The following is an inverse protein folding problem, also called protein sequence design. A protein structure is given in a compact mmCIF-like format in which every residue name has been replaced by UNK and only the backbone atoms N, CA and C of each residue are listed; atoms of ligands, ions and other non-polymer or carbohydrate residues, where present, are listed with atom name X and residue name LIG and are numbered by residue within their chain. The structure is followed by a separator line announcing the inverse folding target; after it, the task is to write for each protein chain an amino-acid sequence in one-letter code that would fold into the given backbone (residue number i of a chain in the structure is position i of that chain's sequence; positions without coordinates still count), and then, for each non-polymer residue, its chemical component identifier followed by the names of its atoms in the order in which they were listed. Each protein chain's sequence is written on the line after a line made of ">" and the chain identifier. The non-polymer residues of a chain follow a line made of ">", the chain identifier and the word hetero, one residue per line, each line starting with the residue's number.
data_IF_344631531825
#
_entry.id   IF_344631531825
#
_cell.length_a   1.000
_cell.length_b   1.000
_cell.length_c   1.000
_cell.angle_alpha   90.00
_cell.angle_beta   90.00
_cell.angle_gamma   90.00
#
_symmetry.space_group_name_H-M   'P 1'
#
loop_
_entity.id
_entity.type
_entity.pdbx_description
1 polymer ?
#
# COMPACT_ATOMS: atom_id res chain seq x y z
N UNK A 1 24.59 11.65 -1.27
CA UNK A 1 24.02 10.81 -0.76
C UNK A 1 22.31 10.95 -1.80
N UNK A 2 21.76 10.35 -2.28
CA UNK A 2 20.44 9.72 -3.02
C UNK A 2 19.56 9.91 -1.70
N UNK A 3 18.42 10.67 -1.34
CA UNK A 3 17.35 10.59 -0.60
C UNK A 3 16.82 9.03 -1.01
N UNK A 4 16.67 8.11 -0.10
CA UNK A 4 16.04 6.72 -0.16
C UNK A 4 14.42 7.20 0.34
N UNK A 5 13.52 6.52 -0.57
CA UNK A 5 12.02 6.30 0.39
C UNK A 5 11.40 5.05 0.43
N UNK A 6 10.16 4.66 1.44
CA UNK A 6 9.88 3.63 1.08
C UNK A 6 8.25 3.93 1.63
N UNK A 7 7.25 3.45 1.19
CA UNK A 7 6.00 3.10 0.66
C UNK A 7 5.81 1.95 0.97
N UNK A 8 4.77 1.63 2.30
CA UNK A 8 4.06 0.48 2.95
C UNK A 8 2.93 0.22 2.47
N UNK A 9 2.33 -0.51 1.91
CA UNK A 9 1.07 -0.96 2.05
C UNK A 9 0.30 -1.30 0.71
N UNK A 10 -0.94 -1.55 0.28
CA UNK A 10 -1.69 -2.68 -0.22
C UNK A 10 -1.33 -2.36 -2.10
N UNK A 11 -1.40 -2.92 -2.85
CA UNK A 11 -1.71 -3.15 -4.35
C UNK A 11 -2.76 -3.64 -4.69
N UNK A 12 -3.71 -2.91 -5.33
CA UNK A 12 -5.01 -3.55 -5.62
C UNK A 12 -5.11 -3.38 -6.78
N UNK A 13 -5.86 -4.64 -7.66
CA UNK A 13 -6.38 -4.15 -8.93
C UNK A 13 -7.67 -3.83 -9.05
N UNK A 14 -7.97 -2.79 -9.63
CA UNK A 14 -9.07 -1.98 -9.60
C UNK A 14 -9.86 -2.51 -10.90
N UNK A 15 -11.28 -3.03 -10.96
CA UNK A 15 -12.36 -3.01 -12.11
C UNK A 15 -13.98 -1.68 -11.91
N UNK A 16 -12.74 -0.91 -12.80
CA UNK A 16 -13.82 0.73 -12.43
C UNK A 16 -14.90 0.39 -13.30
N UNK A 17 -16.68 0.78 -12.51
CA UNK A 17 -17.22 0.67 -13.55
C UNK A 17 -18.12 2.11 -13.11
N UNK A 18 -18.61 2.71 -14.49
CA UNK A 18 -18.94 3.85 -14.63
C UNK A 18 -20.41 4.03 -14.35
N UNK A 19 -21.34 5.47 -13.89
CA UNK A 19 -22.61 5.17 -14.22
C UNK A 19 -22.98 5.07 -15.19
N UNK A 20 -22.82 5.85 -16.36
CA UNK A 20 -23.13 5.01 -18.20
C UNK A 20 -22.34 3.59 -18.52
N UNK A 21 -22.38 3.26 -17.59
CA UNK A 21 -21.86 1.61 -18.01
C UNK A 21 -20.33 0.86 -18.57
N UNK A 22 -19.84 2.49 -18.64
CA UNK A 22 -18.36 2.15 -19.35
C UNK A 22 -17.61 1.38 -18.06
N UNK A 23 -16.64 0.94 -18.54
CA UNK A 23 -16.05 -0.11 -17.46
C UNK A 23 -14.45 0.75 -18.14
N UNK A 24 -13.20 0.27 -16.95
CA UNK A 24 -11.94 0.07 -17.17
C UNK A 24 -11.57 -0.88 -16.08
N UNK A 25 -11.02 -1.79 -16.73
CA UNK A 25 -10.12 -3.44 -16.09
C UNK A 25 -9.22 -3.12 -15.67
N UNK A 26 -9.17 -4.44 -14.61
CA UNK A 26 -7.12 -4.07 -14.27
C UNK A 26 -6.47 -3.16 -14.12
N UNK A 27 -7.22 -2.02 -13.40
CA UNK A 27 -6.59 -0.79 -13.20
C UNK A 27 -5.94 -0.86 -12.16
N UNK A 28 -4.24 -0.65 -12.05
CA UNK A 28 -3.29 -0.27 -10.77
C UNK A 28 -3.43 0.78 -10.08
N UNK A 29 -4.18 0.13 -8.44
CA UNK A 29 -4.87 0.80 -7.55
C UNK A 29 -4.22 0.06 -6.21
N UNK A 30 -4.78 0.99 -5.03
CA UNK A 30 -4.01 0.57 -4.13
C UNK A 30 -3.34 1.72 -3.27
N UNK A 31 -3.53 2.40 -2.39
CA UNK A 31 -2.91 3.32 -1.30
C UNK A 31 -1.27 3.80 -1.26
N UNK A 32 -0.98 2.48 -0.62
CA UNK A 32 0.07 2.04 -0.61
C UNK A 32 1.01 2.09 -2.09
N UNK A 33 0.00 1.79 -3.27
CA UNK A 33 1.03 2.02 -4.75
C UNK A 33 0.83 4.08 -4.89
N UNK A 34 0.05 4.25 -4.86
CA UNK A 34 -0.66 5.66 -5.15
C UNK A 34 0.73 6.92 -4.42
N UNK A 35 0.68 6.20 -2.89
CA UNK A 35 1.99 6.64 -1.80
C UNK A 35 3.48 6.70 -2.46
N UNK A 36 3.83 5.46 -3.03
CA UNK A 36 4.61 5.17 -3.63
C UNK A 36 5.23 5.80 -4.77
N UNK A 37 3.87 5.84 -5.50
CA UNK A 37 3.90 6.77 -7.03
C UNK A 37 3.99 8.46 -7.00
N UNK A 38 3.66 8.82 -5.49
CA UNK A 38 3.41 9.71 -5.72
C UNK A 38 5.01 10.52 -4.71
N UNK A 39 5.37 9.58 -4.04
CA UNK A 39 6.93 9.86 -3.45
C UNK A 39 7.91 9.80 -4.59
N UNK A 40 7.70 9.11 -5.67
CA UNK A 40 8.36 9.24 -7.06
C UNK A 40 8.71 10.85 -7.69
N UNK A 41 7.68 11.67 -7.82
CA UNK A 41 8.11 13.06 -7.72
C UNK A 41 8.97 13.43 -7.67
N UNK A 42 9.53 13.05 -6.42
CA UNK A 42 10.19 13.98 -5.45
C UNK A 42 11.53 13.08 -5.44
N UNK A 43 11.80 11.99 -5.25
CA UNK A 43 13.16 10.91 -6.05
C UNK A 43 13.05 10.03 -6.37
N UNK A 44 14.22 9.57 -7.00
CA UNK A 44 14.40 8.58 -7.96
C UNK A 44 14.97 7.14 -7.06
N UNK A 45 15.00 7.04 -5.93
CA UNK A 45 14.99 6.38 -5.16
C UNK A 45 13.87 5.52 -4.33
N UNK A 46 12.66 4.96 -4.89
CA UNK A 46 11.53 5.17 -4.12
C UNK A 46 11.43 3.59 -4.22
N UNK A 47 11.29 2.76 -3.28
CA UNK A 47 10.97 1.48 -2.75
C UNK A 47 9.72 1.05 -2.55
N UNK A 48 8.91 0.08 -2.75
CA UNK A 48 7.54 -0.47 -2.30
C UNK A 48 7.82 -1.82 -1.56
N UNK A 49 6.86 -1.91 -0.28
CA UNK A 49 6.91 -2.99 0.26
C UNK A 49 5.28 -3.20 0.26
N UNK A 50 4.93 -4.51 -0.15
CA UNK A 50 3.79 -4.69 -0.81
C UNK A 50 3.40 -6.36 -0.87
N UNK A 51 2.41 -6.95 -0.78
CA UNK A 51 2.25 -8.37 -1.14
C UNK A 51 1.30 -8.56 -1.99
N UNK A 52 1.46 -9.46 -3.21
CA UNK A 52 0.36 -9.74 -4.25
C UNK A 52 0.74 -10.95 -4.44
N UNK A 53 -0.32 -11.29 -5.04
CA UNK A 53 -0.43 -13.23 -5.77
C UNK A 53 0.43 -13.12 -7.07
N UNK A 54 0.79 -14.19 -7.20
CA UNK A 54 1.53 -14.71 -8.41
C UNK A 54 0.64 -14.20 -10.00
N UNK A 55 -0.42 -13.83 -9.33
CA UNK A 55 -1.26 -13.22 -10.32
C UNK A 55 -0.80 -12.23 -11.39
N UNK A 56 0.07 -11.58 -10.38
CA UNK A 56 0.50 -9.84 -10.52
C UNK A 56 1.30 -10.05 -11.12
N UNK A 57 1.51 -8.84 -12.26
CA UNK A 57 2.67 -8.54 -12.63
C UNK A 57 3.60 -7.15 -12.46
N UNK A 58 4.88 -7.88 -11.53
CA UNK A 58 5.28 -6.93 -11.27
C UNK A 58 5.96 -5.57 -11.89
N UNK A 59 6.43 -6.46 -13.20
CA UNK A 59 6.59 -5.73 -14.12
C UNK A 59 5.93 -4.23 -14.31
N UNK A 60 4.89 -4.12 -14.07
CA UNK A 60 3.90 -3.32 -14.03
C UNK A 60 4.42 -2.11 -13.13
N UNK A 61 5.08 -2.83 -11.97
CA UNK A 61 5.25 -1.39 -11.25
C UNK A 61 6.43 -1.31 -11.66
N UNK A 62 7.86 -1.72 -11.85
CA UNK A 62 8.90 -1.03 -11.95
C UNK A 62 8.96 -0.35 -13.27
N UNK A 63 8.56 -0.22 -14.43
CA UNK A 63 8.18 0.55 -15.83
C UNK A 63 7.47 1.98 -15.35
N UNK A 64 7.14 1.89 -14.10
CA UNK A 64 7.00 3.21 -13.22
C UNK A 64 8.04 3.61 -12.32
N UNK A 65 9.34 3.29 -12.76
CA UNK A 65 10.58 3.41 -11.93
C UNK A 65 10.58 3.34 -10.46
N UNK A 66 9.69 2.40 -10.02
CA UNK A 66 9.56 2.02 -8.94
C UNK A 66 10.05 1.27 -8.12
N UNK A 67 10.98 0.82 -7.32
CA UNK A 67 12.19 -0.53 -6.98
C UNK A 67 10.95 -1.05 -6.39
N UNK A 68 11.01 -2.66 -6.91
CA UNK A 68 10.04 -4.31 -6.59
C UNK A 68 10.72 -5.14 -5.48
N UNK A 69 12.08 -4.90 -5.37
CA UNK A 69 12.35 -6.19 -4.70
C UNK A 69 11.76 -6.85 -3.13
N UNK A 70 10.81 -5.57 -2.96
CA UNK A 70 10.42 -5.70 -1.18
C UNK A 70 8.99 -5.67 -1.22
N UNK A 71 8.24 -6.07 -2.78
CA UNK A 71 7.10 -7.25 -2.78
C UNK A 71 6.64 -8.57 -3.30
N UNK A 72 6.52 -8.85 -2.40
CA UNK A 72 6.70 -10.25 -2.09
C UNK A 72 5.58 -11.03 -2.66
N UNK A 73 5.78 -12.00 -3.59
CA UNK A 73 4.80 -12.67 -4.37
C UNK A 73 4.06 -14.10 -3.94
N UNK A 74 3.07 -13.66 -3.18
CA UNK A 74 2.17 -15.09 -2.27
C UNK A 74 1.62 -15.81 -3.31
N UNK A 75 1.04 -17.12 -2.56
CA UNK A 75 0.38 -18.01 -3.38
C UNK A 75 -1.42 -17.75 -3.16
N UNK A 76 -1.87 -16.57 -2.32
CA UNK A 76 -3.05 -16.13 -2.52
C UNK A 76 -2.90 -15.31 -4.00
N UNK A 77 -4.73 -14.85 -4.13
CA UNK A 77 -4.59 -13.95 -5.01
C UNK A 77 -4.55 -12.81 -4.78
N UNK A 78 -3.50 -11.58 -5.83
CA UNK A 78 -3.63 -10.41 -5.55
C UNK A 78 -5.15 -9.68 -4.91
N UNK A 79 -5.11 -8.51 -4.08
CA UNK A 79 -6.15 -8.19 -3.77
C UNK A 79 -6.88 -7.24 -5.10
N UNK A 80 -8.51 -7.50 -5.02
CA UNK A 80 -9.10 -7.05 -6.44
C UNK A 80 -10.59 -6.78 -5.99
N UNK A 81 -10.53 -5.70 -6.80
CA UNK A 81 -12.22 -4.90 -6.21
C UNK A 81 -12.68 -4.90 -7.49
N UNK A 82 -14.37 -4.52 -7.33
CA UNK A 82 -15.19 -3.56 -7.97
C UNK A 82 -15.05 -2.26 -7.18
N UNK A 83 -15.14 -1.26 -8.04
CA UNK A 83 -15.13 0.34 -7.99
C UNK A 83 -16.33 1.19 -8.51
N UNK A 84 -17.40 0.88 -7.92
CA UNK A 84 -18.74 1.28 -8.68
C UNK A 84 -18.45 2.86 -8.44
N UNK A 85 -18.75 3.96 -9.16
CA UNK A 85 -18.60 5.02 -9.43
C UNK A 85 -20.37 5.62 -9.94
N UNK A 86 -20.82 6.42 -9.23
CA UNK A 86 -22.11 6.95 -9.26
C UNK A 86 -21.70 8.67 -9.78
N UNK A 87 -22.97 9.30 -10.40
CA UNK A 87 -22.99 10.44 -10.66
C UNK A 87 -22.44 11.65 -9.82
N UNK A 88 -22.54 11.53 -8.29
CA UNK A 88 -22.11 12.03 -7.12
C UNK A 88 -20.58 12.00 -7.10
N UNK A 89 -19.65 11.25 -7.63
CA UNK A 89 -18.62 10.73 -7.38
C UNK A 89 -18.09 10.13 -6.02
N UNK A 90 -19.50 9.33 -5.33
CA UNK A 90 -19.86 8.20 -4.61
C UNK A 90 -19.03 7.27 -5.10
N UNK A 91 -18.29 6.55 -4.70
CA UNK A 91 -17.79 5.57 -4.71
C UNK A 91 -17.96 4.10 -3.98
N UNK A 92 -18.33 3.16 -4.14
CA UNK A 92 -18.97 2.11 -3.46
C UNK A 92 -17.56 0.49 -4.24
N UNK A 93 -16.66 0.13 -3.02
CA UNK A 93 -15.89 -0.93 -3.34
C UNK A 93 -16.53 -2.17 -2.74
N UNK A 94 -16.38 -3.26 -3.69
CA UNK A 94 -16.96 -4.80 -3.72
C UNK A 94 -15.47 -5.43 -3.67
N UNK A 95 -14.72 -6.04 -3.18
CA UNK A 95 -13.63 -6.78 -3.09
C UNK A 95 -14.12 -8.01 -3.90
N UNK A 96 -13.31 -8.42 -4.30
CA UNK A 96 -13.75 -9.99 -5.23
C UNK A 96 -12.71 -11.21 -4.97
N UNK A 97 -12.26 -11.24 -4.20
CA UNK A 97 -11.36 -12.15 -2.95
C UNK A 97 -11.79 -12.28 -1.79
N UNK A 98 -11.98 -13.42 -1.27
CA UNK A 98 -11.99 -13.64 -0.20
C UNK A 98 -11.28 -12.79 0.94
N UNK A 99 -12.33 -12.11 2.44
CA UNK A 99 -12.06 -11.02 3.39
C UNK A 99 -10.67 -11.52 3.77
N UNK A 100 -10.23 -12.61 4.30
CA UNK A 100 -9.03 -13.29 4.38
C UNK A 100 -7.71 -13.25 3.83
N UNK A 101 -8.11 -13.60 2.43
CA UNK A 101 -7.22 -13.36 1.66
C UNK A 101 -6.92 -11.76 1.47
N UNK A 102 -7.88 -10.68 1.55
CA UNK A 102 -7.89 -9.81 1.03
C UNK A 102 -6.81 -8.84 2.72
N UNK A 103 -8.08 -9.60 3.52
CA UNK A 103 -6.58 -8.65 4.37
C UNK A 103 -5.41 -9.32 4.93
N UNK A 104 -4.71 -10.63 4.52
CA UNK A 104 -3.51 -11.53 4.12
C UNK A 104 -2.34 -10.32 3.93
N UNK A 105 -3.43 -10.04 2.70
CA UNK A 105 -2.17 -9.31 1.20
C UNK A 105 -1.68 -7.88 1.75
N UNK A 106 -3.40 -7.27 2.55
CA UNK A 106 -2.73 -5.61 3.10
C UNK A 106 -2.29 -5.68 4.00
N UNK A 107 -2.10 -6.64 5.28
CA UNK A 107 -1.66 -6.52 6.45
C UNK A 107 -0.11 -6.30 6.19
N UNK A 108 0.90 -5.34 7.00
CA UNK A 108 2.06 -5.70 6.96
C UNK A 108 2.60 -6.08 7.94
N UNK A 109 3.68 -6.92 8.13
CA UNK A 109 4.58 -7.34 8.62
C UNK A 109 5.90 -7.06 9.28
N UNK A 110 6.05 -7.55 10.61
CA UNK A 110 7.79 -7.17 10.92
C UNK A 110 9.02 -7.55 9.66
N UNK A 111 8.44 -8.78 9.43
CA UNK A 111 9.41 -9.29 8.66
C UNK A 111 9.72 -9.14 7.16
N UNK A 112 8.41 -8.57 6.50
CA UNK A 112 8.24 -7.81 4.93
C UNK A 112 9.52 -6.71 4.78
N UNK A 113 9.33 -6.05 6.25
CA UNK A 113 10.43 -4.72 6.01
C UNK A 113 12.23 -5.30 6.28
N UNK A 114 12.47 -4.49 4.42
CA UNK A 114 14.05 -4.34 4.67
C UNK A 114 14.67 -4.05 5.40
N UNK A 115 16.07 -3.78 5.90
CA UNK A 115 16.96 -3.50 6.67
C UNK A 115 17.54 -2.28 5.84
N UNK A 116 17.38 -1.40 5.84
CA UNK A 116 17.89 0.02 4.86
C UNK A 116 18.13 0.89 5.91
N UNK A 117 19.34 0.87 5.94
CA UNK A 117 20.46 1.59 6.91
C UNK A 117 19.91 3.15 6.83
N UNK A 118 20.10 3.71 5.73
CA UNK A 118 20.02 5.40 5.75
C UNK A 118 18.62 5.44 5.16
N UNK A 119 17.26 5.18 5.00
CA UNK A 119 16.28 5.17 4.76
C UNK A 119 16.12 6.93 5.50
N UNK A 120 15.34 8.23 4.07
CA UNK A 120 15.46 9.44 4.55
C UNK A 120 13.81 9.16 4.75
N UNK A 121 13.07 8.59 4.34
CA UNK A 121 11.21 9.09 4.48
C UNK A 121 10.91 7.61 4.45
N UNK A 122 10.00 7.13 5.64
CA UNK A 122 8.80 6.27 5.50
C UNK A 122 6.90 6.59 5.47
N UNK A 123 6.72 5.61 4.41
CA UNK A 123 5.44 6.11 4.45
C UNK A 123 4.64 5.00 4.42
N UNK A 124 3.50 4.62 5.71
CA UNK A 124 2.64 3.65 6.19
C UNK A 124 1.59 3.61 5.91
N UNK A 125 0.46 3.37 4.86
CA UNK A 125 -0.80 3.31 5.08
C UNK A 125 -0.99 2.00 5.81
N UNK A 126 -1.72 2.36 6.79
CA UNK A 126 -1.67 1.22 7.89
C UNK A 126 -3.21 1.06 8.23
N UNK A 127 -3.14 0.13 9.35
CA UNK A 127 -4.29 -0.52 10.05
C UNK A 127 -4.33 -0.11 11.62
N UNK A 128 -3.46 0.39 12.19
CA UNK A 128 -2.70 0.48 13.73
C UNK A 128 -2.10 -0.94 13.98
N UNK A 129 -2.01 -2.23 13.72
CA UNK A 129 -1.44 -2.69 14.30
C UNK A 129 0.06 -3.09 15.02
N UNK A 130 0.34 -3.38 15.84
CA UNK A 130 1.33 -3.39 16.36
C UNK A 130 2.63 -3.87 15.80
N UNK A 131 2.31 -4.38 14.73
CA UNK A 131 3.45 -4.26 13.95
C UNK A 131 4.06 -2.84 13.03
N UNK A 132 3.25 -2.63 12.71
CA UNK A 132 3.42 -0.95 11.96
C UNK A 132 3.78 0.02 13.14
N UNK A 133 3.75 -0.09 14.33
CA UNK A 133 4.06 0.66 15.86
C UNK A 133 5.40 0.23 15.39
N UNK A 134 5.83 -0.80 16.11
CA UNK A 134 7.20 -1.35 16.01
C UNK A 134 7.78 -1.15 15.20
N UNK A 135 7.37 -1.28 13.94
CA UNK A 135 8.64 -0.76 12.52
C UNK A 135 8.35 1.01 12.49
N UNK A 136 7.66 1.87 13.17
CA UNK A 136 7.58 3.27 13.21
C UNK A 136 9.01 3.31 14.52
N UNK A 137 8.48 2.87 15.40
CA UNK A 137 9.26 3.23 16.82
C UNK A 137 11.20 2.64 16.02
N UNK A 138 11.49 1.73 15.38
CA UNK A 138 12.90 1.20 14.82
C UNK A 138 12.92 2.29 13.85
N UNK A 139 12.60 2.51 13.05
CA UNK A 139 12.68 3.73 12.08
C UNK A 139 12.91 4.79 12.25
N UNK A 140 12.06 5.64 13.53
CA UNK A 140 12.09 6.87 13.76
C UNK A 140 13.93 7.05 14.61
N UNK A 141 13.68 5.88 15.54
CA UNK A 141 15.28 5.44 16.44
C UNK A 141 16.49 6.06 15.59
N UNK A 142 16.04 5.52 14.37
CA UNK A 142 17.56 5.72 13.09
C UNK A 142 17.22 7.36 12.41
N UNK A 143 16.32 8.01 12.82
CA UNK A 143 16.28 9.25 12.37
C UNK A 143 15.71 9.03 11.04
N UNK A 144 14.85 8.05 10.65
CA UNK A 144 14.45 8.22 9.16
C UNK A 144 12.72 9.29 9.69
N UNK A 145 12.57 9.86 8.67
CA UNK A 145 11.26 10.78 8.73
C UNK A 145 9.91 10.01 8.45
N UNK A 146 9.19 9.05 9.45
CA UNK A 146 7.63 8.92 9.27
C UNK A 146 6.75 9.60 8.62
N UNK A 147 5.57 8.87 8.04
CA UNK A 147 4.54 9.45 7.55
C UNK A 147 3.42 8.31 7.86
N UNK A 148 2.74 8.52 8.40
CA UNK A 148 1.26 7.41 8.66
C UNK A 148 0.06 8.43 8.48
N UNK A 149 -0.60 7.06 7.35
CA UNK A 149 -1.84 7.22 7.05
C UNK A 149 -2.78 6.28 7.30
N UNK A 150 -4.11 6.34 8.22
CA UNK A 150 -5.03 5.19 9.01
C UNK A 150 -5.46 4.91 8.25
N UNK A 151 -5.62 4.04 7.65
CA UNK A 151 -7.41 3.32 6.91
C UNK A 151 -8.36 2.95 8.19
N UNK A 152 -8.97 4.38 8.03
CA UNK A 152 -10.02 4.15 9.25
C UNK A 152 -11.09 3.64 9.08
N UNK A 153 -11.67 2.85 9.51
CA UNK A 153 -13.22 2.24 9.78
C UNK A 153 -13.74 2.24 11.09
N UNK A 154 -15.05 1.53 11.30
CA UNK A 154 -15.57 1.49 12.63
C UNK A 154 -15.13 1.00 13.95
N UNK A 155 -14.12 0.21 13.43
CA UNK A 155 -13.49 -0.72 14.42
C UNK A 155 -11.74 0.10 14.77
N UNK A 156 -11.21 1.12 14.67
CA UNK A 156 -10.27 1.27 14.17
C UNK A 156 -10.32 2.49 15.61
N UNK A 157 -8.77 2.21 16.26
CA UNK A 157 -8.75 2.95 17.46
C UNK A 157 -7.81 4.21 17.38
N UNK A 158 -8.83 5.03 17.12
CA UNK A 158 -8.27 6.39 16.65
C UNK A 158 -7.62 7.38 17.67
N UNK A 159 -7.53 6.79 18.88
CA UNK A 159 -6.76 7.16 20.25
C UNK A 159 -5.30 6.54 20.33
N UNK A 160 -5.84 5.55 20.08
CA UNK A 160 -3.95 5.01 19.58
C UNK A 160 -3.43 5.60 18.48
N UNK A 161 -3.71 5.95 17.48
CA UNK A 161 -3.11 6.24 16.26
C UNK A 161 -2.93 8.28 16.71
N UNK A 162 -3.77 8.74 17.58
CA UNK A 162 -3.30 9.99 17.96
C UNK A 162 -2.17 9.91 18.64
N UNK A 163 -1.96 9.09 19.12
CA UNK A 163 -0.38 8.79 20.49
C UNK A 163 0.93 8.77 19.77
N UNK A 164 0.71 8.39 17.95
CA UNK A 164 1.94 8.47 17.24
C UNK A 164 2.63 10.10 17.24
#
# INVERSE_FOLDING_TARGET
>A
MSESYLALGGIIIDDLVYEDGTTSMGVLGGGGLYAALGSRIWSEDVCMVARVGRDFNVTSISEKGLRTEYIELTSLPTPRAWQLLDSNDERTQIPRVSAEDWYSQLVVEQHDIPDISNLTGLHILGRGSEAEYDIMSLYSKKGTTISYEPVVDHNTDTKRIAAI
#
